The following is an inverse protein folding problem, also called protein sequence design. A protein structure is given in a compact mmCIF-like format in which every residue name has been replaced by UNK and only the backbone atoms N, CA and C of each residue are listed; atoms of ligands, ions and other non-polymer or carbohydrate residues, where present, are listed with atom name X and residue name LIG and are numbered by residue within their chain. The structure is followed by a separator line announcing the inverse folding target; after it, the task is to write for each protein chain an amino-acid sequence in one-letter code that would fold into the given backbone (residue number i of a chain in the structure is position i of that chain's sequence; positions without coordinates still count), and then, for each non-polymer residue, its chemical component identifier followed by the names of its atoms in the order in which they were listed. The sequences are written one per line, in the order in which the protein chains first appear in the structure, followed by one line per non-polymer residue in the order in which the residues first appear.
data_IF_751967692403
#
_entry.id   IF_751967692403
#
_cell.length_a   1.000
_cell.length_b   1.000
_cell.length_c   1.000
_cell.angle_alpha   90.00
_cell.angle_beta   90.00
_cell.angle_gamma   90.00
#
_symmetry.space_group_name_H-M   'P 1'
#
loop_
_entity.id
_entity.type
_entity.pdbx_description
1 polymer ?
#
# COMPACT_ATOMS: atom_id res chain seq x y z
N UNK A 1 4.36 2.72 13.37
CA UNK A 1 3.54 1.61 11.94
C UNK A 1 4.70 0.97 11.29
N UNK A 2 4.30 -0.23 10.80
CA UNK A 2 5.79 -1.09 10.11
C UNK A 2 5.62 -0.43 8.81
N UNK A 3 6.90 -1.67 8.00
CA UNK A 3 7.06 -0.81 6.63
C UNK A 3 6.08 -1.45 6.03
N UNK A 4 5.43 -2.50 6.00
CA UNK A 4 4.17 -3.03 5.37
C UNK A 4 2.97 -2.27 5.48
N UNK A 5 2.77 -1.57 7.10
CA UNK A 5 1.58 -0.91 7.35
C UNK A 5 1.34 0.09 6.38
N UNK A 6 2.19 0.80 6.54
CA UNK A 6 2.61 2.10 6.05
C UNK A 6 2.57 1.94 3.84
N UNK A 7 2.87 0.74 3.83
CA UNK A 7 2.59 0.55 2.28
C UNK A 7 1.01 0.20 1.80
N UNK A 8 0.41 -0.36 2.83
CA UNK A 8 -0.75 -0.62 3.09
C UNK A 8 -1.94 0.25 2.93
N UNK A 9 -1.30 1.61 3.47
CA UNK A 9 -2.25 2.38 4.06
C UNK A 9 -1.49 3.65 2.65
N UNK A 10 -0.55 3.52 1.91
CA UNK A 10 -0.74 4.38 0.82
C UNK A 10 -1.10 3.40 -0.40
N UNK A 11 -1.62 2.21 -0.54
CA UNK A 11 -2.38 1.56 -1.38
C UNK A 11 -3.52 2.28 -0.87
N UNK A 12 -4.29 1.82 -0.14
CA UNK A 12 -5.77 2.73 0.63
C UNK A 12 -5.82 3.61 -0.11
N UNK A 13 -5.12 4.94 0.36
CA UNK A 13 -4.92 5.85 -0.28
C UNK A 13 -5.58 6.64 -1.81
N UNK A 14 -4.91 5.12 -2.71
CA UNK A 14 -5.32 5.71 -4.00
C UNK A 14 -6.46 5.46 -4.68
N UNK A 15 -6.76 6.37 -5.18
CA UNK A 15 -8.21 6.18 -6.25
C UNK A 15 -8.27 5.04 -7.10
N UNK A 16 -9.86 4.48 -6.99
CA UNK A 16 -9.71 3.53 -7.91
C UNK A 16 -9.36 1.93 -7.02
N UNK A 17 -8.29 2.15 -5.87
CA UNK A 17 -8.67 0.94 -4.85
C UNK A 17 -10.19 1.03 -3.70
N UNK A 18 -10.66 0.04 -4.00
CA UNK A 18 -11.44 -0.47 -2.86
C UNK A 18 -11.02 -1.19 -1.57
N UNK A 19 -10.11 -2.26 -2.15
CA UNK A 19 -9.70 -3.24 -1.26
C UNK A 19 -8.75 -3.86 -1.36
N UNK A 20 -7.67 -3.42 -1.00
CA UNK A 20 -6.39 -4.39 -1.53
C UNK A 20 -6.32 -6.07 -0.80
N UNK A 21 -6.08 -7.10 -1.64
CA UNK A 21 -6.06 -8.32 -1.45
C UNK A 21 -4.96 -8.56 -0.93
N UNK A 22 -4.64 -8.87 0.20
CA UNK A 22 -2.99 -9.14 1.23
C UNK A 22 -3.47 -10.95 1.52
N UNK A 23 -1.78 -11.37 1.09
CA UNK A 23 -1.77 -12.40 1.83
C UNK A 23 -0.78 -12.95 2.68
N UNK A 24 -1.09 -13.73 4.09
CA UNK A 24 -0.50 -13.58 5.06
C UNK A 24 0.00 -15.32 5.23
N UNK A 25 1.26 -15.79 5.77
CA UNK A 25 1.34 -17.20 5.77
C UNK A 25 1.66 -17.29 7.69
N UNK A 26 1.10 -16.43 8.31
CA UNK A 26 1.13 -16.34 9.76
C UNK A 26 -0.18 -15.55 10.73
N UNK A 27 -0.62 -15.78 11.63
CA UNK A 27 -1.52 -15.27 11.95
C UNK A 27 -1.65 -13.62 12.79
N UNK A 28 -0.34 -13.48 13.38
CA UNK A 28 -0.08 -12.68 14.00
C UNK A 28 0.59 -11.60 13.08
N UNK A 29 1.05 -12.08 11.67
CA UNK A 29 0.64 -10.90 10.47
C UNK A 29 0.28 -10.81 10.03
N UNK A 30 -1.19 -11.39 9.79
CA UNK A 30 -2.36 -10.47 9.69
C UNK A 30 -3.02 -9.09 10.46
N UNK A 31 -2.88 -9.67 11.96
CA UNK A 31 -3.25 -9.09 12.50
C UNK A 31 -2.54 -7.59 12.75
N UNK A 32 -1.18 -7.57 11.90
CA UNK A 32 -0.32 -6.56 11.86
C UNK A 32 -0.88 -5.43 10.79
N UNK A 33 -1.03 -6.49 9.68
CA UNK A 33 -1.71 -5.77 8.81
C UNK A 33 -2.64 -4.62 9.04
N UNK A 34 -3.80 -5.53 9.92
CA UNK A 34 -5.22 -4.73 9.51
C UNK A 34 -4.71 -3.46 10.56
N UNK A 35 -3.35 -2.87 11.39
CA UNK A 35 -3.72 -1.78 11.47
C UNK A 35 -3.21 -0.80 10.78
N UNK A 36 -3.27 -0.84 9.48
CA UNK A 36 -3.00 0.21 7.93
C UNK A 36 -4.12 0.76 8.26
N UNK A 37 -5.20 0.31 8.61
CA UNK A 37 -6.74 0.74 7.97
C UNK A 37 -6.47 2.42 8.71
N UNK A 38 -6.41 1.99 10.12
CA UNK A 38 -6.15 3.10 11.07
C UNK A 38 -4.91 4.15 10.34
N UNK A 39 -4.13 3.99 9.63
CA UNK A 39 -3.16 5.11 8.97
C UNK A 39 -3.45 6.29 7.86
N UNK A 40 -3.16 7.27 8.33
CA UNK A 40 -3.98 8.34 7.55
C UNK A 40 -2.22 9.06 7.23
N UNK A 41 -2.27 8.57 5.93
CA UNK A 41 -0.84 9.18 5.53
C UNK A 41 -1.58 10.72 4.92
N UNK A 42 -0.57 11.97 5.13
CA UNK A 42 -0.48 13.39 4.70
C UNK A 42 0.12 13.20 3.39
N UNK A 43 -0.23 14.37 2.32
CA UNK A 43 -0.33 14.43 1.17
C UNK A 43 1.63 14.13 0.68
N UNK A 44 2.23 15.38 1.75
CA UNK A 44 3.59 15.20 1.72
C UNK A 44 3.99 14.00 1.41
N UNK A 45 3.62 13.27 2.77
CA UNK A 45 4.40 11.71 3.32
C UNK A 45 4.00 10.85 1.77
N UNK A 46 2.92 10.82 0.89
CA UNK A 46 2.13 10.41 0.08
C UNK A 46 3.07 10.53 -1.27
N UNK A 47 3.73 11.81 -1.49
CA UNK A 47 4.63 12.31 -2.60
C UNK A 47 5.82 12.14 -2.24
N UNK A 48 6.54 11.70 -0.99
CA UNK A 48 7.67 11.21 -0.76
C UNK A 48 7.90 10.12 -1.16
N UNK A 49 6.85 8.94 -0.84
CA UNK A 49 6.93 7.82 -1.21
C UNK A 49 6.99 6.93 -2.38
N UNK A 50 6.26 8.45 -3.27
CA UNK A 50 6.02 7.99 -5.20
C UNK A 50 7.01 8.21 -5.85
N UNK A 51 8.01 9.25 -5.15
CA UNK A 51 9.32 10.14 -5.87
C UNK A 51 10.33 9.21 -6.44
N UNK A 52 10.55 7.68 -5.74
CA UNK A 52 11.06 7.44 -6.23
C UNK A 52 10.57 5.88 -7.55
N UNK A 53 9.73 6.09 -7.45
CA UNK A 53 8.54 5.12 -8.48
C UNK A 53 8.92 5.33 -9.89
N UNK A 54 9.20 4.27 -10.65
CA UNK A 54 9.36 4.38 -12.00
C UNK A 54 8.69 3.43 -12.86
N UNK A 55 7.38 4.46 -13.16
CA UNK A 55 6.54 3.58 -14.36
C UNK A 55 6.78 2.40 -15.02
N UNK A 56 6.13 1.51 -15.29
CA UNK A 56 6.80 0.13 -16.02
C UNK A 56 5.80 0.25 -17.44
N UNK A 57 5.98 -0.12 -18.18
CA UNK A 57 5.27 0.62 -19.58
C UNK A 57 4.11 -1.07 -19.37
N UNK A 58 3.49 -0.92 -19.73
CA UNK A 58 2.56 -2.16 -20.06
C UNK A 58 3.11 -2.71 -21.19
N UNK A 59 3.48 -4.25 -20.71
CA UNK A 59 4.21 -5.33 -21.65
C UNK A 59 3.33 -6.74 -22.24
N UNK A 60 3.19 -6.93 -23.34
CA UNK A 60 2.68 -7.88 -23.81
C UNK A 60 1.30 -7.69 -24.79
N UNK A 61 0.08 -8.71 -25.06
CA UNK A 61 -0.73 -8.31 -26.06
C UNK A 61 -1.67 -6.85 -26.31
N UNK A 62 -1.77 -6.06 -27.39
CA UNK A 62 -2.53 -4.91 -27.42
C UNK A 62 -4.07 -5.62 -27.83
#
# INVERSE_FOLDING_TARGET
ATRAQVALAWLLSKPGIAAPIIGTSREEQLDELLNAVDITLKPEQIAELETPYKPHPVVGFK
#
